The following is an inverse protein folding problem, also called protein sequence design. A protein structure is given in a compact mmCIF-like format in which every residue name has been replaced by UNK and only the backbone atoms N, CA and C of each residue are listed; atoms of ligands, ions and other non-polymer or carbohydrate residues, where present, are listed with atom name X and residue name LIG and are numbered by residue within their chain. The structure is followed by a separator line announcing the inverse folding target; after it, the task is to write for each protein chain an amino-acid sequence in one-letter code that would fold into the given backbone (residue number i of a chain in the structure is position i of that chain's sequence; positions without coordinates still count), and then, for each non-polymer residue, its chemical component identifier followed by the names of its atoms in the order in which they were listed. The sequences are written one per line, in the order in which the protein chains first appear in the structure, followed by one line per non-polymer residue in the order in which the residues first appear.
data_IF_817901532052
#
_entry.id   IF_817901532052
#
_cell.length_a   1.000
_cell.length_b   1.000
_cell.length_c   1.000
_cell.angle_alpha   90.00
_cell.angle_beta   90.00
_cell.angle_gamma   90.00
#
_symmetry.space_group_name_H-M   'P 1'
#
loop_
_entity.id
_entity.type
_entity.pdbx_description
1 polymer ?
#
# COMPACT_ATOMS: atom_id res chain seq x y z
N UNK A 1 10.40 0.17 11.11
CA UNK A 1 10.13 0.14 13.13
C UNK A 1 10.80 1.69 12.98
N UNK A 2 12.15 1.66 12.52
CA UNK A 2 13.42 2.95 12.56
C UNK A 2 12.62 4.20 12.36
N UNK A 3 12.02 4.05 11.23
CA UNK A 3 11.75 5.30 10.38
C UNK A 3 10.23 5.74 10.51
N UNK A 4 9.30 4.68 10.89
CA UNK A 4 8.35 4.71 11.85
C UNK A 4 8.43 5.79 12.93
N UNK A 5 9.51 5.15 13.66
CA UNK A 5 9.47 6.22 15.26
C UNK A 5 9.88 7.44 14.56
N UNK A 6 11.21 7.75 14.00
CA UNK A 6 11.61 8.78 14.11
C UNK A 6 10.77 10.01 13.03
N UNK A 7 9.93 9.23 12.16
CA UNK A 7 8.37 10.33 11.14
C UNK A 7 7.64 10.71 12.37
N UNK A 8 7.11 9.55 13.62
CA UNK A 8 6.18 10.30 14.98
C UNK A 8 6.98 11.17 15.56
N UNK A 9 8.63 10.92 16.07
CA UNK A 9 8.90 11.69 16.91
C UNK A 9 8.83 13.14 16.37
N UNK A 10 9.51 13.25 15.00
CA UNK A 10 9.08 14.74 14.22
C UNK A 10 7.84 15.40 14.35
N UNK A 11 6.89 14.28 14.31
CA UNK A 11 5.47 15.14 13.96
C UNK A 11 5.32 15.53 15.33
N UNK A 12 5.92 14.80 16.64
CA UNK A 12 5.68 14.88 18.38
C UNK A 12 6.27 16.76 18.55
N UNK A 13 7.07 16.29 18.37
CA UNK A 13 8.21 17.44 18.47
C UNK A 13 7.93 18.25 17.58
N UNK A 14 7.28 18.95 16.07
CA UNK A 14 6.27 19.77 15.89
C UNK A 14 5.08 20.23 15.97
N UNK A 15 4.79 19.52 16.69
CA UNK A 15 3.29 19.64 17.67
C UNK A 15 3.77 20.76 18.63
N UNK A 16 4.41 19.83 19.42
CA UNK A 16 4.74 20.26 20.74
C UNK A 16 5.78 22.01 20.49
N UNK A 17 6.69 22.54 19.18
CA UNK A 17 7.09 23.22 18.94
C UNK A 17 6.00 24.38 18.60
N UNK A 18 4.91 24.33 17.85
CA UNK A 18 3.43 24.80 17.70
C UNK A 18 3.10 25.37 18.52
N UNK A 19 3.28 24.64 19.72
CA UNK A 19 2.64 24.96 21.24
C UNK A 19 0.93 25.08 21.09
N UNK A 20 0.21 23.89 20.70
CA UNK A 20 -0.87 24.19 20.10
C UNK A 20 -1.81 23.50 21.27
N UNK A 21 -2.84 24.43 21.64
CA UNK A 21 -3.88 23.75 23.44
C UNK A 21 -4.20 22.87 23.38
N UNK A 22 -4.06 21.91 21.68
CA UNK A 22 -5.06 20.63 21.97
C UNK A 22 -3.73 19.31 21.67
N UNK A 23 -3.07 19.97 21.60
CA UNK A 23 -1.43 18.68 21.10
C UNK A 23 -2.40 17.07 21.80
N UNK A 24 -2.54 17.15 23.26
CA UNK A 24 -3.14 15.86 23.21
C UNK A 24 -4.24 15.17 22.38
N UNK A 25 -5.00 15.75 21.58
CA UNK A 25 -6.32 15.35 20.82
C UNK A 25 -5.46 14.91 19.40
N UNK A 26 -4.94 15.34 18.63
CA UNK A 26 -3.84 15.88 17.56
C UNK A 26 -2.72 14.42 18.43
N UNK A 27 -2.07 14.00 19.43
CA UNK A 27 -0.85 13.45 19.33
C UNK A 27 -1.47 11.82 19.12
N UNK A 28 -2.96 11.89 20.25
CA UNK A 28 -3.62 10.86 19.82
C UNK A 28 -4.26 10.16 19.18
N UNK A 29 -4.54 11.33 18.00
CA UNK A 29 -5.23 11.49 16.59
C UNK A 29 -4.50 10.83 15.42
N UNK A 30 -3.53 11.46 15.95
CA UNK A 30 -2.38 10.90 14.42
C UNK A 30 -0.97 10.32 15.19
N UNK A 31 -0.17 10.56 16.23
CA UNK A 31 1.00 9.72 16.27
C UNK A 31 0.61 8.45 17.10
N UNK A 32 -0.45 8.10 17.91
CA UNK A 32 -0.28 7.04 18.45
C UNK A 32 -1.42 6.01 17.17
N UNK A 33 -1.91 7.06 16.07
CA UNK A 33 -2.59 6.34 15.25
C UNK A 33 -1.36 5.68 14.34
N UNK A 34 -0.12 6.51 14.16
CA UNK A 34 0.75 6.05 12.99
C UNK A 34 1.87 4.56 13.89
N UNK A 35 1.56 5.13 14.90
CA UNK A 35 2.57 3.72 16.03
C UNK A 35 1.22 2.49 15.96
N UNK A 36 0.13 2.81 15.97
CA UNK A 36 -1.38 1.64 16.33
C UNK A 36 -0.92 1.26 14.76
N UNK A 37 -1.11 1.83 14.05
CA UNK A 37 -1.21 1.57 12.07
C UNK A 37 -0.06 0.23 11.98
N UNK A 38 1.33 0.20 12.78
CA UNK A 38 2.12 -0.64 12.44
C UNK A 38 1.60 -2.21 12.88
N UNK A 39 1.21 -2.02 14.65
CA UNK A 39 0.29 -2.80 14.90
C UNK A 39 -0.70 -3.60 14.85
N UNK A 40 -1.55 -2.87 13.89
CA UNK A 40 -2.77 -3.16 13.06
C UNK A 40 -2.47 -4.05 11.87
N UNK A 41 -1.19 -3.66 10.66
CA UNK A 41 -0.60 -4.19 9.79
C UNK A 41 -0.15 -5.57 10.33
N UNK A 42 0.77 -5.67 11.56
CA UNK A 42 1.09 -6.94 12.49
C UNK A 42 -0.08 -8.01 12.49
N UNK A 43 -0.52 -6.87 12.98
CA UNK A 43 -2.12 -8.33 13.10
C UNK A 43 -2.91 -8.33 12.05
N UNK A 44 -3.09 -7.76 10.80
CA UNK A 44 -3.39 -8.42 9.77
C UNK A 44 -2.56 -9.30 9.20
N UNK A 45 -1.44 -9.11 9.13
CA UNK A 45 -0.46 -10.09 9.27
C UNK A 45 -0.40 -12.01 9.54
N UNK A 46 -0.69 -11.61 10.90
CA UNK A 46 -1.44 -12.71 11.57
C UNK A 46 -2.67 -13.18 10.90
N UNK A 47 -3.93 -12.58 10.69
CA UNK A 47 -5.08 -12.42 10.31
C UNK A 47 -5.32 -13.50 8.52
N UNK A 48 -4.37 -12.90 8.32
CA UNK A 48 -4.00 -13.43 6.50
C UNK A 48 -3.09 -15.07 6.53
N UNK A 49 -2.46 -15.06 7.62
CA UNK A 49 -1.51 -16.26 7.85
C UNK A 49 -2.23 -17.46 7.27
N UNK A 50 -4.05 -17.79 7.64
CA UNK A 50 -4.47 -19.18 7.01
C UNK A 50 -4.68 -18.87 5.44
N UNK A 51 -4.76 -17.58 5.08
CA UNK A 51 -4.68 -17.67 3.64
C UNK A 51 -3.55 -18.16 2.85
N UNK A 52 -2.33 -17.53 3.36
CA UNK A 52 -0.73 -17.24 3.11
C UNK A 52 -0.83 -19.31 3.04
N UNK A 53 -0.81 -20.25 4.07
CA UNK A 53 -0.59 -21.57 4.04
C UNK A 53 -1.45 -22.03 2.87
N UNK A 54 -2.99 -21.80 2.78
CA UNK A 54 -4.14 -22.46 1.94
C UNK A 54 -3.61 -22.30 0.75
N UNK A 55 -2.75 -20.72 0.15
CA UNK A 55 -2.11 -20.91 -0.91
C UNK A 55 -0.70 -21.87 -1.31
N UNK A 56 0.29 -21.35 -0.31
CA UNK A 56 1.36 -21.71 -0.68
C UNK A 56 1.26 -23.21 -0.71
N UNK A 57 0.81 -24.33 0.61
CA UNK A 57 0.97 -25.51 0.69
C UNK A 57 -0.66 -25.97 0.88
N UNK A 58 -1.42 -26.00 -0.93
CA UNK A 58 -2.60 -26.76 -0.85
C UNK A 58 -2.92 -27.97 -0.70
N UNK A 59 -1.96 -29.10 -0.55
CA UNK A 59 -1.59 -30.55 -0.99
C UNK A 59 -2.17 -30.71 1.31
N UNK A 60 -1.30 -29.79 1.82
CA UNK A 60 -1.56 -29.95 3.45
C UNK A 60 -2.02 -29.13 4.13
N UNK A 61 -3.04 -28.59 3.48
CA UNK A 61 -3.66 -27.66 3.65
C UNK A 61 -5.34 -27.99 4.23
N UNK A 62 -5.58 -28.58 3.46
CA UNK A 62 -7.30 -29.32 3.29
C UNK A 62 -7.82 -28.94 4.67
N UNK A 63 -7.42 -29.78 5.50
CA UNK A 63 -7.81 -30.10 6.61
C UNK A 63 -7.97 -28.87 7.93
N UNK A 64 -6.55 -28.19 7.68
CA UNK A 64 -6.31 -26.56 8.66
C UNK A 64 -7.20 -25.88 7.98
N UNK A 65 -7.50 -25.98 6.95
CA UNK A 65 -7.94 -24.83 6.13
C UNK A 65 -9.28 -25.15 6.07
N UNK A 66 -10.08 -25.76 6.39
CA UNK A 66 -11.70 -25.88 6.67
C UNK A 66 -11.98 -25.69 7.95
N UNK A 67 -11.08 -25.83 9.03
CA UNK A 67 -10.70 -25.07 10.43
C UNK A 67 -10.58 -23.83 10.72
N UNK A 68 -9.93 -23.03 9.68
CA UNK A 68 -9.87 -21.65 10.01
C UNK A 68 -11.04 -21.52 9.03
N UNK A 69 -11.36 -21.90 8.19
CA UNK A 69 -12.63 -21.22 7.49
C UNK A 69 -13.51 -21.16 8.39
N UNK A 70 -13.77 -22.23 9.42
CA UNK A 70 -15.32 -22.61 10.26
C UNK A 70 -14.76 -21.71 11.46
N UNK A 71 -13.59 -20.93 12.27
CA UNK A 71 -13.15 -20.53 12.82
C UNK A 71 -13.79 -19.05 12.45
N UNK A 72 -13.11 -18.54 11.08
CA UNK A 72 -13.44 -17.40 11.16
C UNK A 72 -14.93 -16.91 10.31
N UNK A 73 -15.66 -17.52 9.87
CA UNK A 73 -17.19 -17.74 9.46
C UNK A 73 -17.61 -17.68 11.07
N UNK A 74 -17.72 -18.72 12.23
CA UNK A 74 -18.16 -18.51 13.36
C UNK A 74 -17.95 -16.68 13.93
N UNK A 75 -16.20 -16.55 13.91
CA UNK A 75 -16.38 -14.88 14.72
C UNK A 75 -17.77 -13.74 13.33
N UNK A 76 -17.66 -14.17 12.33
CA UNK A 76 -17.98 -12.96 11.41
C UNK A 76 -19.56 -13.78 11.45
N UNK A 77 -20.18 -14.67 11.91
CA UNK A 77 -21.52 -14.95 12.10
C UNK A 77 -21.54 -14.15 13.77
N UNK A 78 -21.41 -14.72 14.28
CA UNK A 78 -21.51 -13.69 16.10
C UNK A 78 -21.28 -12.45 15.85
N UNK A 79 -20.36 -11.21 15.30
CA UNK A 79 -20.32 -10.38 15.12
C UNK A 79 -21.75 -9.50 14.37
N UNK A 80 -22.22 -10.38 13.24
CA UNK A 80 -23.25 -10.08 12.30
C UNK A 80 -24.60 -10.57 13.05
N UNK A 81 -24.12 -11.68 13.94
CA UNK A 81 -25.63 -11.51 15.23
C UNK A 81 -25.71 -10.35 16.12
N UNK A 82 -24.47 -9.76 16.94
CA UNK A 82 -24.45 -8.51 17.79
C UNK A 82 -24.67 -7.37 16.88
N UNK A 83 -24.84 -7.08 15.61
CA UNK A 83 -25.30 -5.93 15.08
C UNK A 83 -26.38 -5.77 14.41
N UNK A 84 -27.10 -7.35 14.41
CA UNK A 84 -28.86 -7.62 14.27
C UNK A 84 -29.60 -7.49 15.55
N UNK A 85 -28.81 -7.58 16.54
CA UNK A 85 -29.27 -7.79 18.21
C UNK A 85 -29.35 -6.48 18.46
N UNK A 86 -28.47 -5.59 18.21
CA UNK A 86 -28.10 -4.25 18.24
C UNK A 86 -29.21 -3.65 17.41
N UNK A 87 -29.40 -3.53 16.40
CA UNK A 87 -30.42 -3.16 15.55
C UNK A 87 -31.96 -3.33 15.71
N UNK A 88 -32.15 -4.74 16.50
CA UNK A 88 -33.44 -4.42 16.74
C UNK A 88 -33.81 -4.24 17.97
N UNK A 89 -32.81 -4.40 18.72
CA UNK A 89 -33.00 -3.86 20.62
C UNK A 89 -33.53 -2.10 20.19
N UNK A 90 -33.17 -1.79 19.27
CA UNK A 90 -33.49 -0.25 18.81
C UNK A 90 -33.77 0.87 20.00
N UNK A 91 -32.66 1.09 21.34
CA UNK A 91 -32.60 1.65 22.78
C UNK A 91 -31.64 2.84 22.13
N UNK A 92 -31.96 3.67 22.96
CA UNK A 92 -31.35 5.27 22.89
C UNK A 92 -29.75 5.02 23.19
N UNK A 93 -29.02 3.81 23.57
CA UNK A 93 -27.72 4.03 24.10
C UNK A 93 -26.41 4.52 22.33
N UNK A 94 -26.28 5.93 22.65
CA UNK A 94 -25.54 6.08 22.18
C UNK A 94 -24.08 6.00 21.75
N UNK A 95 -23.56 5.09 22.98
CA UNK A 95 -22.12 4.39 23.01
C UNK A 95 -22.50 3.04 21.99
N UNK A 96 -23.60 2.08 22.34
CA UNK A 96 -23.30 1.07 21.37
C UNK A 96 -23.98 1.37 20.08
N UNK A 97 -24.00 2.07 19.29
CA UNK A 97 -23.96 2.33 18.09
C UNK A 97 -22.95 2.86 17.27
N UNK A 98 -22.27 3.73 18.55
CA UNK A 98 -21.37 4.41 18.06
C UNK A 98 -19.98 3.29 17.67
N UNK A 99 -19.96 2.07 19.05
CA UNK A 99 -19.37 1.04 19.13
C UNK A 99 -19.85 0.10 17.60
N UNK A 100 -21.26 -0.14 17.35
CA UNK A 100 -20.86 -1.10 16.10
C UNK A 100 -20.52 -0.29 14.85
N UNK A 101 -21.21 1.21 14.84
CA UNK A 101 -20.53 1.70 13.90
C UNK A 101 -19.14 1.61 13.33
N UNK A 102 -18.17 2.29 14.56
CA UNK A 102 -16.80 2.59 14.16
C UNK A 102 -16.26 1.48 14.54
N UNK A 103 -16.51 -0.25 15.35
CA UNK A 103 -15.49 -1.24 16.06
C UNK A 103 -16.54 -2.33 14.84
N UNK A 104 -17.44 -2.96 15.48
CA UNK A 104 -17.89 -4.02 15.29
C UNK A 104 -18.17 -4.31 13.40
N UNK A 105 -18.91 -3.52 12.81
CA UNK A 105 -19.42 -3.67 11.17
C UNK A 105 -17.83 -3.69 10.77
N UNK A 106 -17.04 -2.76 10.60
CA UNK A 106 -15.64 -2.31 10.32
C UNK A 106 -14.50 -4.00 10.19
N UNK A 107 -14.74 -3.85 11.76
CA UNK A 107 -14.28 -5.23 12.13
C UNK A 107 -14.75 -6.56 11.04
N UNK A 108 -16.31 -6.50 10.99
CA UNK A 108 -16.99 -8.05 10.32
C UNK A 108 -16.77 -7.77 9.12
N UNK A 109 -16.67 -6.47 8.26
CA UNK A 109 -16.21 -6.46 6.66
C UNK A 109 -14.73 -7.10 6.63
N UNK A 110 -13.67 -6.82 7.70
CA UNK A 110 -12.50 -7.57 7.18
C UNK A 110 -12.42 -8.60 7.93
N UNK A 111 -13.21 -9.25 8.55
CA UNK A 111 -13.34 -11.03 8.54
C UNK A 111 -13.76 -11.56 7.38
N UNK A 112 -15.16 -10.82 6.93
CA UNK A 112 -15.67 -11.26 5.83
C UNK A 112 -14.79 -11.32 4.66
N UNK A 113 -13.85 -10.41 4.43
CA UNK A 113 -13.33 -10.37 2.84
C UNK A 113 -12.37 -11.62 3.31
N UNK A 114 -11.64 -11.96 3.94
CA UNK A 114 -10.50 -12.92 4.90
C UNK A 114 -11.06 -14.60 4.68
N UNK A 115 -12.47 -14.17 5.47
CA UNK A 115 -13.01 -15.47 5.08
C UNK A 115 -13.71 -16.06 3.28
N UNK A 116 -14.10 -14.50 2.52
CA UNK A 116 -14.30 -15.02 1.47
C UNK A 116 -13.25 -15.25 0.44
N UNK A 117 -11.85 -14.62 0.62
CA UNK A 117 -10.33 -15.20 0.58
C UNK A 117 -10.21 -16.94 0.52
N UNK A 118 -10.29 -17.53 1.85
CA UNK A 118 -9.94 -18.43 2.47
C UNK A 118 -10.92 -19.90 1.64
N UNK A 119 -12.42 -18.90 1.51
CA UNK A 119 -13.18 -20.32 0.77
C UNK A 119 -12.35 -20.07 -1.04
N UNK A 120 -12.50 -18.86 -1.58
CA UNK A 120 -12.17 -19.19 -2.90
C UNK A 120 -10.78 -19.62 -2.76
N UNK A 121 -9.53 -19.72 -1.91
CA UNK A 121 -8.12 -20.24 -1.91
C UNK A 121 -8.66 -21.66 -1.41
N UNK A 122 -9.67 -21.92 -0.69
CA UNK A 122 -10.14 -23.52 -0.98
C UNK A 122 -10.70 -24.53 -2.15
N UNK A 123 -12.05 -23.53 -2.38
CA UNK A 123 -12.77 -24.29 -3.15
C UNK A 123 -12.69 -23.87 -5.01
N UNK A 124 -11.96 -22.83 -5.38
CA UNK A 124 -11.14 -22.46 -6.17
C UNK A 124 -10.32 -23.02 -7.08
N UNK A 125 -10.47 -23.72 -8.47
CA UNK A 125 -9.99 -24.17 -8.88
C UNK A 125 -8.59 -23.28 -9.47
N UNK A 126 -7.26 -24.05 -9.43
CA UNK A 126 -6.28 -23.63 -9.71
C UNK A 126 -5.96 -22.77 -10.84
N UNK A 127 -6.45 -23.20 -11.71
CA UNK A 127 -6.92 -21.88 -13.54
C UNK A 127 -7.70 -21.01 -13.05
N UNK A 128 -8.01 -20.81 -11.89
CA UNK A 128 -9.27 -20.08 -11.64
C UNK A 128 -8.69 -18.57 -10.40
N UNK A 129 -7.06 -19.29 -9.76
CA UNK A 129 -7.00 -18.41 -8.55
C UNK A 129 -6.73 -17.55 -8.58
N UNK A 130 -6.20 -16.98 -9.97
CA UNK A 130 -6.33 -15.62 -10.51
C UNK A 130 -7.17 -14.33 -10.28
N UNK A 131 -8.77 -14.85 -10.14
CA UNK A 131 -10.11 -14.06 -10.05
C UNK A 131 -10.08 -13.39 -8.34
N UNK A 132 -8.97 -14.35 -7.26
CA UNK A 132 -9.08 -13.84 -6.06
C UNK A 132 -8.88 -12.78 -5.69
N UNK A 133 -7.73 -12.09 -6.76
CA UNK A 133 -7.58 -10.92 -6.65
C UNK A 133 -8.92 -9.52 -7.03
N UNK A 134 -8.90 -10.10 -8.10
CA UNK A 134 -10.39 -9.45 -8.50
C UNK A 134 -11.54 -9.57 -8.16
N UNK A 135 -12.08 -10.48 -7.08
CA UNK A 135 -12.88 -10.38 -6.09
C UNK A 135 -12.74 -9.81 -4.90
N UNK A 136 -11.55 -9.70 -4.23
CA UNK A 136 -10.71 -8.67 -3.73
C UNK A 136 -10.77 -7.50 -3.44
N UNK A 137 -10.82 -6.94 -4.94
CA UNK A 137 -10.67 -6.22 -5.02
C UNK A 137 -12.40 -5.19 -5.31
N UNK A 138 -13.04 -6.14 -5.72
CA UNK A 138 -15.14 -5.94 -5.81
C UNK A 138 -15.21 -5.58 -5.03
N UNK A 139 -15.08 -6.38 -3.61
CA UNK A 139 -15.36 -6.68 -2.63
C UNK A 139 -15.01 -5.15 -2.23
N UNK A 140 -13.62 -4.89 -1.25
CA UNK A 140 -13.43 -3.85 -1.29
C UNK A 140 -14.07 -2.51 -1.50
N UNK A 141 -14.42 -2.44 -3.37
CA UNK A 141 -14.68 -1.11 -3.80
C UNK A 141 -16.13 -1.09 -3.36
N UNK A 142 -16.88 -2.67 -3.23
CA UNK A 142 -18.39 -1.73 -3.03
C UNK A 142 -18.69 -1.69 -1.37
N UNK A 143 -18.07 -2.06 -0.64
CA UNK A 143 -18.32 -1.98 1.18
C UNK A 143 -17.93 -0.67 1.04
N UNK A 144 -17.25 0.33 0.41
CA UNK A 144 -16.88 1.89 0.72
C UNK A 144 -17.50 2.17 -0.26
N UNK A 145 -18.26 1.98 -1.11
CA UNK A 145 -19.47 2.56 -1.95
C UNK A 145 -20.98 2.65 -1.10
N UNK A 146 -20.91 1.60 -0.63
CA UNK A 146 -22.15 1.96 0.38
C UNK A 146 -22.20 2.14 1.28
N UNK A 147 -21.08 2.11 2.15
CA UNK A 147 -21.04 2.67 3.82
C UNK A 147 -19.88 4.14 3.50
N UNK A 148 -20.55 5.04 4.33
CA UNK A 148 -19.70 5.82 5.41
C UNK A 148 -19.04 5.17 6.41
N UNK A 149 -17.33 5.09 6.68
CA UNK A 149 -16.82 4.99 7.41
C UNK A 149 -16.32 6.46 7.93
N UNK A 150 -16.52 7.13 8.98
CA UNK A 150 -16.06 8.07 9.26
C UNK A 150 -15.09 7.96 10.44
N UNK A 151 -14.06 8.49 10.71
CA UNK A 151 -12.98 8.06 12.04
C UNK A 151 -13.90 8.33 13.26
N UNK A 152 -13.37 7.12 14.38
CA UNK A 152 -11.79 7.26 14.16
C UNK A 152 -11.39 6.53 13.80
N UNK A 153 -12.32 4.73 13.49
CA UNK A 153 -11.59 3.61 12.84
C UNK A 153 -11.64 3.15 11.44
N UNK A 154 -12.50 3.87 10.70
CA UNK A 154 -12.98 3.83 8.83
C UNK A 154 -11.80 3.82 8.57
N UNK A 155 -11.13 4.92 8.04
CA UNK A 155 -9.92 5.15 7.22
C UNK A 155 -8.85 3.70 7.49
N UNK A 156 -8.56 3.55 8.80
CA UNK A 156 -7.60 2.90 9.57
C UNK A 156 -8.22 1.66 9.16
N UNK A 157 -9.07 0.56 9.13
CA UNK A 157 -9.54 -0.45 8.67
C UNK A 157 -9.62 -0.99 6.97
N UNK A 158 -9.92 0.53 6.55
CA UNK A 158 -9.82 0.78 4.91
C UNK A 158 -8.81 0.35 4.12
N UNK A 159 -7.19 1.07 5.01
CA UNK A 159 -6.14 0.86 4.27
C UNK A 159 -5.63 -1.45 5.37
N UNK A 160 -6.27 -1.44 5.96
CA UNK A 160 -6.00 -3.37 6.12
C UNK A 160 -6.78 -3.74 4.83
N UNK A 161 -7.98 -3.73 4.41
CA UNK A 161 -8.38 -4.47 3.44
C UNK A 161 -7.81 -4.11 1.95
N UNK A 162 -7.27 -2.91 1.95
CA UNK A 162 -6.54 -2.33 1.13
C UNK A 162 -4.83 -3.25 0.89
N UNK A 163 -4.66 -3.26 2.09
CA UNK A 163 -3.28 -4.24 2.65
C UNK A 163 -3.87 -5.76 2.22
N UNK A 164 -4.59 -6.05 2.45
CA UNK A 164 -5.62 -7.73 2.27
C UNK A 164 -5.40 -7.91 0.79
N UNK A 165 -6.05 -6.73 0.35
CA UNK A 165 -5.74 -7.02 -1.33
C UNK A 165 -4.28 -7.04 -1.87
N UNK A 166 -3.38 -6.08 -1.41
CA UNK A 166 -2.26 -5.75 -2.42
C UNK A 166 -1.38 -7.65 -1.43
N UNK A 167 -2.03 -7.76 -0.44
CA UNK A 167 -1.27 -9.20 0.21
C UNK A 167 -1.12 -10.01 -0.68
N UNK A 168 -3.11 -10.40 -1.10
CA UNK A 168 -3.53 -11.27 -1.66
C UNK A 168 -3.00 -11.58 -3.27
N UNK A 169 -2.83 -10.61 -4.25
CA UNK A 169 -2.22 -10.25 -5.58
C UNK A 169 -1.08 -10.35 -5.13
N UNK A 170 -0.48 -10.54 -4.54
CA UNK A 170 1.09 -10.63 -4.12
C UNK A 170 1.68 -11.88 -4.52
N UNK A 171 0.51 -12.93 -3.43
CA UNK A 171 0.47 -14.41 -3.28
C UNK A 171 -0.33 -15.02 -4.46
N UNK A 172 -0.94 -14.38 -5.23
CA UNK A 172 -1.81 -15.35 -6.01
C UNK A 172 -2.09 -14.35 -7.24
N UNK A 173 -1.11 -14.31 -8.09
CA UNK A 173 -1.08 -12.97 -8.84
C UNK A 173 -2.89 -12.86 -9.87
N UNK A 174 -3.22 -11.58 -10.28
CA UNK A 174 -4.42 -11.92 -10.64
C UNK A 174 -4.28 -12.13 -11.91
N UNK A 175 -5.44 -12.78 -12.56
CA UNK A 175 -5.86 -13.12 -13.94
C UNK A 175 -5.64 -12.09 -14.65
N UNK A 176 -4.78 -11.73 -15.83
CA UNK A 176 -4.29 -11.33 -16.84
C UNK A 176 -3.66 -9.64 -16.01
N UNK A 177 -3.17 -9.78 -14.79
CA UNK A 177 -1.94 -8.68 -14.11
C UNK A 177 -1.10 -7.93 -14.80
N UNK A 178 -0.30 -8.91 -15.70
CA UNK A 178 0.54 -8.57 -16.83
C UNK A 178 0.12 -7.44 -17.57
N UNK A 179 -0.96 -7.97 -18.43
CA UNK A 179 -1.72 -7.00 -19.07
C UNK A 179 -2.36 -5.45 -18.78
N UNK A 180 -3.30 -6.01 -17.49
CA UNK A 180 -3.40 -4.62 -17.04
C UNK A 180 -2.42 -3.54 -16.40
N UNK A 181 -1.39 -4.38 -16.34
CA UNK A 181 -0.11 -3.36 -15.83
C UNK A 181 0.75 -3.10 -17.42
N UNK A 182 0.38 -4.16 -18.44
CA UNK A 182 0.90 -2.80 -19.96
C UNK A 182 0.20 -1.69 -20.39
N UNK A 183 -0.97 -1.74 -19.78
CA UNK A 183 -2.11 -1.14 -20.38
C UNK A 183 -2.32 0.35 -19.34
N UNK A 184 -1.75 0.08 -18.02
CA UNK A 184 -1.54 1.21 -16.96
C UNK A 184 -0.03 1.80 -17.25
N UNK A 185 0.48 1.17 -17.80
CA UNK A 185 1.81 1.61 -18.05
C UNK A 185 1.81 2.31 -19.38
N UNK A 186 1.21 2.10 -20.35
CA UNK A 186 1.10 2.96 -21.71
C UNK A 186 0.24 4.01 -21.40
N UNK A 187 -0.72 4.18 -20.66
CA UNK A 187 -2.11 4.90 -20.36
C UNK A 187 -1.61 6.05 -19.41
N UNK A 188 -0.73 6.07 -18.41
CA UNK A 188 -0.63 6.86 -17.76
C UNK A 188 -0.77 8.07 -17.10
N UNK A 189 -0.89 9.08 -18.41
CA UNK A 189 -0.74 10.17 -18.44
C UNK A 189 -2.36 10.67 -18.61
N UNK A 190 -3.04 9.54 -19.75
CA UNK A 190 -4.51 9.53 -19.54
C UNK A 190 -4.93 8.83 -18.39
N UNK A 191 -4.67 8.37 -17.55
CA UNK A 191 -5.58 7.64 -16.46
C UNK A 191 -4.91 9.13 -14.96
N UNK A 192 -3.47 9.37 -14.70
CA UNK A 192 -3.80 10.80 -14.17
C UNK A 192 -5.07 11.78 -14.19
N UNK A 193 -5.11 12.17 -15.76
CA UNK A 193 -6.47 12.90 -16.36
C UNK A 193 -7.79 12.36 -16.05
N UNK A 194 -8.10 11.27 -15.82
CA UNK A 194 -9.18 10.42 -15.63
C UNK A 194 -9.18 10.89 -14.44
N UNK A 195 -8.78 10.36 -13.39
CA UNK A 195 -8.26 10.47 -11.75
C UNK A 195 -7.87 12.00 -11.63
N UNK A 196 -7.89 12.85 -12.34
CA UNK A 196 -8.16 14.59 -12.17
C UNK A 196 -9.40 15.23 -12.38
N UNK A 197 -10.19 14.18 -13.38
CA UNK A 197 -11.31 14.37 -13.75
C UNK A 197 -12.43 13.74 -12.87
N UNK A 198 -12.03 12.68 -12.01
CA UNK A 198 -12.69 12.14 -11.31
C UNK A 198 -12.88 12.99 -10.26
N UNK A 199 -11.90 13.59 -9.23
CA UNK A 199 -11.95 14.21 -8.03
C UNK A 199 -12.40 15.51 -8.59
N UNK A 200 -13.21 16.01 -7.43
CA UNK A 200 -13.98 17.30 -7.52
C UNK A 200 -12.92 18.89 -7.01
N UNK A 201 -12.50 18.96 -7.99
CA UNK A 201 -11.80 20.73 -8.04
C UNK A 201 -12.15 21.85 -6.77
N UNK A 202 -11.35 22.14 -6.30
CA UNK A 202 -11.19 23.25 -4.65
C UNK A 202 -11.72 22.29 -3.71
N UNK A 203 -11.51 20.85 -3.38
CA UNK A 203 -12.28 20.79 -2.04
C UNK A 203 -10.96 20.58 -1.55
N UNK A 204 -11.51 21.21 -0.25
CA UNK A 204 -10.40 21.06 0.89
C UNK A 204 -10.48 20.07 2.19
N UNK A 205 -9.60 19.16 2.89
CA UNK A 205 -10.41 18.20 3.75
C UNK A 205 -9.77 16.61 3.66
N UNK A 206 -9.90 15.69 4.27
CA UNK A 206 -9.47 14.18 4.82
C UNK A 206 -11.03 13.78 4.03
N UNK A 207 -11.53 13.97 2.94
CA UNK A 207 -12.54 13.06 2.18
C UNK A 207 -12.88 11.08 2.76
N UNK A 208 -11.48 10.23 3.06
CA UNK A 208 -10.66 9.25 3.77
C UNK A 208 -11.78 9.75 5.00
N UNK A 209 -11.79 10.33 5.96
CA UNK A 209 -12.13 10.61 7.24
C UNK A 209 -13.48 10.97 7.36
N UNK A 210 -13.80 11.82 6.27
CA UNK A 210 -15.24 12.64 6.21
C UNK A 210 -15.91 12.47 5.08
N UNK A 211 -16.01 11.30 4.21
CA UNK A 211 -16.94 10.58 3.30
C UNK A 211 -17.79 11.25 2.94
N UNK A 212 -18.07 11.10 1.62
CA UNK A 212 -19.11 12.06 1.08
C UNK A 212 -20.48 11.49 1.07
N UNK A 213 -21.36 12.21 1.55
CA UNK A 213 -22.93 12.03 1.77
C UNK A 213 -23.84 11.22 0.66
N UNK A 214 -23.46 11.62 -0.45
CA UNK A 214 -23.72 11.37 -2.24
C UNK A 214 -22.84 10.05 -2.43
N UNK A 215 -23.59 9.07 -2.92
CA UNK A 215 -23.29 7.58 -3.35
C UNK A 215 -22.66 7.59 -4.68
N UNK A 216 -22.77 9.46 -5.79
CA UNK A 216 -21.87 9.36 -6.90
C UNK A 216 -20.64 10.17 -6.34
N UNK A 217 -20.42 10.79 -5.56
CA UNK A 217 -18.93 11.55 -4.96
C UNK A 217 -18.43 10.89 -4.30
N UNK A 218 -18.82 9.30 -3.69
CA UNK A 218 -17.45 8.43 -3.09
C UNK A 218 -17.62 7.52 -4.09
N UNK A 219 -18.79 6.65 -5.22
CA UNK A 219 -17.65 6.25 -6.39
C UNK A 219 -17.05 6.94 -7.42
N UNK A 220 -17.10 8.22 -7.40
CA UNK A 220 -16.06 9.32 -8.11
C UNK A 220 -14.30 8.84 -7.31
N UNK A 221 -14.39 9.33 -6.24
CA UNK A 221 -13.80 9.35 -5.09
C UNK A 221 -13.04 7.77 -4.95
N UNK A 222 -13.31 6.88 -4.23
CA UNK A 222 -12.97 5.37 -4.46
C UNK A 222 -12.72 5.25 -6.24
N UNK A 223 -13.37 5.35 -7.52
CA UNK A 223 -13.02 4.98 -8.37
C UNK A 223 -11.33 5.59 -8.57
N UNK A 224 -11.08 6.84 -8.60
CA UNK A 224 -9.81 7.48 -8.22
C UNK A 224 -8.41 6.66 -7.49
N UNK A 225 -9.16 6.42 -6.87
CA UNK A 225 -8.51 5.71 -5.53
C UNK A 225 -8.02 4.09 -6.14
N UNK A 226 -9.03 3.39 -6.76
CA UNK A 226 -8.65 2.11 -7.37
C UNK A 226 -7.88 2.02 -8.43
N UNK A 227 -7.57 3.01 -9.67
CA UNK A 227 -7.15 3.55 -10.75
C UNK A 227 -5.62 3.31 -9.85
N UNK A 228 -5.33 4.28 -9.33
CA UNK A 228 -3.91 4.28 -8.53
C UNK A 228 -3.29 3.05 -8.01
N UNK A 229 -4.32 2.61 -6.95
CA UNK A 229 -3.94 1.23 -6.04
C UNK A 229 -3.95 0.24 -7.26
N UNK A 230 -4.62 -0.39 -8.78
CA UNK A 230 -4.63 -0.90 -9.56
C UNK A 230 -3.10 -0.68 -10.36
N UNK A 231 -2.47 0.50 -10.23
CA UNK A 231 -1.51 0.95 -11.17
C UNK A 231 -0.34 0.26 -10.51
N UNK A 232 -0.35 0.77 -9.15
CA UNK A 232 0.33 0.30 -8.08
C UNK A 232 0.88 -0.95 -7.66
N UNK A 233 -0.29 -1.97 -8.03
CA UNK A 233 0.25 -3.36 -7.69
C UNK A 233 0.73 -3.76 -9.48
N UNK A 234 0.16 -3.53 -10.57
CA UNK A 234 0.05 -3.84 -12.10
C UNK A 234 1.05 -3.62 -12.78
N UNK A 235 1.54 -2.26 -12.60
CA UNK A 235 2.57 -1.96 -12.94
C UNK A 235 3.96 -2.73 -12.88
N UNK A 236 4.72 -3.22 -11.47
CA UNK A 236 5.68 -3.98 -11.90
C UNK A 236 5.97 -4.67 -12.16
N UNK A 237 4.72 -5.58 -12.36
CA UNK A 237 4.73 -7.14 -12.54
C UNK A 237 4.78 -7.08 -14.28
N UNK A 238 4.12 -6.06 -14.95
CA UNK A 238 4.02 -5.85 -16.08
C UNK A 238 4.78 -6.33 -17.92
N UNK A 239 6.41 -6.73 -16.77
CA UNK A 239 6.99 -7.67 -17.63
C UNK A 239 7.39 -7.06 -19.12
N UNK A 240 7.44 -5.85 -18.90
CA UNK A 240 7.81 -4.55 -20.32
C UNK A 240 9.13 -5.19 -21.01
N UNK A 241 9.31 -6.05 -21.99
CA UNK A 241 10.17 -6.10 -22.70
C UNK A 241 11.31 -5.06 -22.99
N UNK A 242 10.80 -3.60 -22.87
CA UNK A 242 11.27 -2.04 -22.86
C UNK A 242 10.70 -1.95 -20.95
N UNK A 243 11.47 -2.44 -20.16
CA UNK A 243 11.32 -1.89 -19.03
C UNK A 243 12.26 -0.85 -19.28
N UNK A 244 11.41 0.70 -18.99
CA UNK A 244 12.63 1.81 -19.12
C UNK A 244 13.27 1.58 -17.57
N UNK A 245 14.70 0.63 -17.88
CA UNK A 245 15.11 -0.17 -16.78
C UNK A 245 16.06 1.21 -16.19
N UNK A 246 15.71 2.04 -15.10
CA UNK A 246 16.17 2.72 -14.72
C UNK A 246 18.43 2.46 -14.83
N UNK A 247 18.59 3.26 -15.33
CA UNK A 247 20.11 3.47 -15.15
C UNK A 247 20.72 2.40 -14.01
N UNK A 248 21.51 1.28 -14.22
CA UNK A 248 22.35 0.31 -12.85
C UNK A 248 22.78 1.33 -12.03
N UNK A 249 23.20 3.03 -12.12
CA UNK A 249 23.39 3.85 -11.28
C UNK A 249 22.23 3.86 -10.13
N UNK A 250 20.88 4.30 -11.29
CA UNK A 250 20.12 4.78 -10.38
C UNK A 250 19.36 3.45 -9.25
N UNK A 251 19.46 2.39 -9.17
CA UNK A 251 19.25 1.41 -7.95
C UNK A 251 20.03 1.62 -6.63
N UNK A 252 20.75 2.71 -6.52
CA UNK A 252 21.10 2.65 -5.71
C UNK A 252 20.52 4.09 -4.94
N UNK A 253 19.88 4.95 -5.61
CA UNK A 253 18.69 6.10 -5.65
C UNK A 253 17.83 5.66 -4.98
N UNK A 254 17.24 4.37 -5.99
CA UNK A 254 15.65 4.11 -5.60
C UNK A 254 15.49 3.33 -3.75
N UNK A 255 16.69 2.61 -3.76
CA UNK A 255 16.97 2.32 -2.25
C UNK A 255 16.07 3.35 -1.45
N UNK A 256 17.19 4.09 -1.46
CA UNK A 256 17.41 5.32 -0.60
C UNK A 256 15.92 6.11 -1.24
N UNK A 257 15.50 6.31 -1.68
CA UNK A 257 14.01 7.12 -2.52
C UNK A 257 13.03 6.89 -1.75
N UNK A 258 13.05 5.09 -1.57
CA UNK A 258 11.86 4.45 -1.07
C UNK A 258 12.11 5.02 0.54
N UNK A 259 13.21 4.88 1.50
CA UNK A 259 13.18 5.10 2.75
C UNK A 259 13.19 6.15 3.09
N UNK A 260 13.61 7.64 1.50
CA UNK A 260 13.14 8.81 2.13
C UNK A 260 11.54 8.96 1.90
N UNK A 261 10.90 8.26 0.98
CA UNK A 261 9.66 8.75 0.37
C UNK A 261 8.96 8.24 2.10
N UNK A 262 9.27 6.63 2.65
CA UNK A 262 8.21 6.45 3.79
C UNK A 262 9.09 7.68 5.11
N UNK A 263 9.98 8.41 4.99
CA UNK A 263 10.33 8.52 6.21
C UNK A 263 9.42 10.68 6.04
N UNK A 264 9.54 11.00 4.41
CA UNK A 264 8.22 11.99 4.14
C UNK A 264 7.03 11.77 4.66
N UNK A 265 6.68 10.38 4.19
CA UNK A 265 5.20 10.03 4.96
C UNK A 265 4.93 9.92 6.07
N UNK A 266 5.76 9.65 7.13
CA UNK A 266 5.68 9.28 8.43
C UNK A 266 6.28 10.62 9.25
N UNK A 267 6.50 11.63 8.36
CA UNK A 267 6.40 13.07 8.96
C UNK A 267 5.72 13.87 8.34
N UNK A 268 5.08 13.57 7.66
CA UNK A 268 4.59 14.65 6.67
C UNK A 268 3.72 15.72 7.54
N UNK A 269 2.81 15.45 8.58
CA UNK A 269 2.43 16.06 9.59
C UNK A 269 3.08 17.32 10.62
N UNK A 270 5.05 16.81 10.60
CA UNK A 270 5.36 17.92 11.21
C UNK A 270 5.20 19.08 10.24
N UNK A 271 5.56 18.70 9.04
CA UNK A 271 5.06 19.88 8.21
C UNK A 271 4.03 20.78 7.81
N UNK A 272 2.92 20.14 8.11
CA UNK A 272 1.37 20.85 8.18
C UNK A 272 1.26 21.34 9.91
N UNK A 273 1.98 21.56 10.86
CA UNK A 273 2.26 22.22 12.22
C UNK A 273 3.28 22.73 12.27
N UNK A 274 4.44 22.73 11.21
CA UNK A 274 5.52 24.11 11.15
C UNK A 274 5.03 25.08 10.60
N UNK A 275 4.33 25.00 9.32
CA UNK A 275 4.27 25.73 8.32
C UNK A 275 2.19 25.66 8.19
N UNK A 276 2.32 26.88 8.79
CA UNK A 276 0.47 27.25 8.16
C UNK A 276 -0.17 27.57 7.05
N UNK A 277 -1.40 27.44 6.93
CA UNK A 277 -2.01 27.65 5.83
C UNK A 277 -2.16 27.00 4.35
N UNK A 278 -1.48 27.00 3.42
CA UNK A 278 -1.71 26.59 1.88
C UNK A 278 -0.24 26.12 1.94
N UNK A 279 0.29 26.96 1.56
CA UNK A 279 1.82 27.25 2.02
C UNK A 279 2.65 25.33 2.56
N UNK A 280 1.87 24.81 3.57
CA UNK A 280 2.71 23.68 3.90
C UNK A 280 2.49 22.61 2.99
N UNK A 281 1.41 22.56 1.82
CA UNK A 281 1.42 21.76 0.27
C UNK A 281 2.53 22.16 -0.26
N UNK A 282 3.10 22.89 -0.61
CA UNK A 282 4.02 23.53 -1.46
C UNK A 282 4.99 23.29 -0.64
N UNK A 283 5.65 23.68 0.25
CA UNK A 283 6.71 23.56 1.18
C UNK A 283 6.65 21.84 1.69
N UNK A 284 5.83 21.21 1.71
CA UNK A 284 6.18 19.61 1.07
C UNK A 284 6.33 19.40 0.52
N UNK A 285 5.84 19.64 -0.68
CA UNK A 285 6.43 19.39 -2.22
C UNK A 285 7.45 19.71 -2.97
N UNK A 286 8.10 20.70 -2.37
CA UNK A 286 9.55 21.13 -2.54
C UNK A 286 10.12 20.62 -1.90
N UNK A 287 10.33 19.64 -0.56
CA UNK A 287 10.66 19.51 0.35
C UNK A 287 10.55 17.84 -0.13
N UNK A 288 9.99 17.32 -0.02
CA UNK A 288 10.05 16.11 -0.65
C UNK A 288 10.56 15.64 -2.11
N UNK A 289 10.66 16.50 -3.01
CA UNK A 289 10.67 16.12 -4.18
C UNK A 289 12.32 17.07 -4.81
N UNK A 290 12.65 18.37 -4.29
CA UNK A 290 13.42 19.12 -4.12
C UNK A 290 14.86 18.54 -3.56
N UNK A 291 14.38 18.21 -2.31
CA UNK A 291 15.30 17.17 -2.00
C UNK A 291 15.80 15.58 -2.66
N UNK A 292 14.82 15.08 -3.03
CA UNK A 292 15.21 13.95 -4.32
C UNK A 292 16.25 14.45 -4.96
N UNK A 293 15.43 15.17 -6.31
CA UNK A 293 16.51 16.02 -6.75
C UNK A 293 17.75 16.31 -6.71
N UNK A 294 18.33 17.27 -5.39
CA UNK A 294 19.27 17.91 -5.18
C UNK A 294 19.90 16.37 -4.80
N UNK A 295 19.46 15.70 -4.07
CA UNK A 295 20.28 14.00 -3.75
C UNK A 295 20.58 13.52 -5.34
N UNK A 296 19.84 13.59 -5.94
CA UNK A 296 20.02 12.84 -7.02
C UNK A 296 21.54 13.81 -8.21
N UNK A 297 21.51 14.76 -7.75
CA UNK A 297 22.60 15.76 -8.72
C UNK A 297 23.87 15.26 -7.26
N UNK A 298 23.55 15.51 -6.11
CA UNK A 298 25.08 15.22 -5.12
C UNK A 298 25.86 14.14 -4.81
N UNK A 299 25.01 13.21 -5.52
CA UNK A 299 24.90 11.72 -5.49
C UNK A 299 25.04 11.24 -6.58
N UNK A 300 25.49 11.73 -7.74
CA UNK A 300 25.80 11.51 -8.86
C UNK A 300 27.32 10.68 -8.52
N UNK A 301 27.28 9.22 -9.03
CA UNK A 301 28.29 8.54 -8.88
C UNK A 301 29.56 8.85 -9.93
N UNK A 302 30.86 9.28 -8.66
CA UNK A 302 32.20 10.13 -9.42
C UNK A 302 32.79 8.73 -10.07
N UNK A 303 31.90 7.41 -9.61
CA UNK A 303 32.77 6.02 -10.14
C UNK A 303 32.28 5.96 -11.67
N UNK A 304 31.47 6.47 -12.15
CA UNK A 304 31.25 6.56 -13.87
C UNK A 304 32.21 7.25 -14.68
N UNK A 305 32.17 7.99 -14.09
CA UNK A 305 33.32 9.37 -15.10
C UNK A 305 34.70 8.78 -14.63
N UNK A 306 34.71 7.98 -13.75
CA UNK A 306 36.44 7.26 -13.37
C UNK A 306 36.47 5.90 -13.90
N UNK A 307 35.21 5.48 -14.22
CA UNK A 307 35.42 3.83 -15.00
C UNK A 307 35.42 4.16 -16.51
N UNK A 308 34.51 5.25 -16.61
CA UNK A 308 34.70 5.91 -18.41
C UNK A 308 35.94 6.07 -18.34
N UNK A 309 36.45 6.72 -17.77
CA UNK A 309 38.08 7.44 -17.86
C UNK A 309 39.00 6.21 -17.68
N UNK A 310 38.84 5.10 -16.48
CA UNK A 310 40.26 4.26 -16.87
C UNK A 310 39.46 2.91 -17.62
N UNK A 311 38.58 3.15 -18.12
CA UNK A 311 38.21 1.89 -19.45
C UNK A 311 38.97 2.63 -20.52
N UNK A 312 39.06 3.28 -21.01
CA UNK A 312 39.71 4.20 -22.09
C UNK A 312 41.50 4.20 -22.02
N UNK A 313 41.86 3.89 -20.47
CA UNK A 313 43.05 3.98 -20.53
C UNK A 313 43.52 2.10 -20.33
N UNK A 314 42.82 1.80 -19.72
CA UNK A 314 42.56 0.26 -20.06
C UNK A 314 42.81 -0.80 -20.91
N UNK A 315 41.90 -0.50 -21.81
CA UNK A 315 41.91 -0.75 -23.35
C UNK A 315 43.18 -0.29 -23.99
N UNK A 316 43.99 0.22 -24.08
CA UNK A 316 45.29 0.51 -24.23
C UNK A 316 46.15 -0.70 -23.84
N UNK A 317 45.77 -1.52 -22.59
CA UNK A 317 46.71 -2.60 -22.16
C UNK A 317 46.44 -4.00 -21.99
N UNK A 318 45.10 -4.22 -22.35
CA UNK A 318 45.02 -5.60 -22.94
C UNK A 318 45.04 -6.30 -24.06
N UNK A 319 46.93 -6.02 -24.67
CA UNK A 319 46.79 -7.35 -25.77
C UNK A 319 47.55 -8.31 -25.72
N UNK A 320 46.94 -8.57 -24.15
CA UNK A 320 47.83 -10.18 -23.66
C UNK A 320 46.32 -11.60 -23.62
N UNK A 321 46.55 -12.16 -24.68
CA UNK A 321 45.70 -13.33 -24.78
C UNK A 321 45.38 -13.91 -23.72
N UNK A 322 45.64 -14.42 -22.68
CA UNK A 322 45.42 -14.72 -21.42
C UNK A 322 43.61 -13.75 -20.56
N UNK A 323 43.82 -12.91 -21.31
CA UNK A 323 42.51 -12.02 -20.41
C UNK A 323 41.07 -12.37 -21.20
N UNK A 324 41.19 -13.39 -22.20
CA UNK A 324 39.77 -13.55 -23.52
C UNK A 324 39.91 -14.79 -22.49
N UNK A 325 40.75 -15.87 -22.47
CA UNK A 325 40.24 -17.18 -22.00
C UNK A 325 39.60 -17.07 -20.42
N UNK A 326 39.95 -16.33 -19.75
CA UNK A 326 39.35 -16.28 -18.23
C UNK A 326 37.85 -15.40 -18.51
N UNK A 327 37.71 -14.72 -19.28
CA UNK A 327 36.11 -14.22 -19.69
C UNK A 327 35.48 -14.93 -20.08
N UNK A 328 36.21 -15.67 -20.77
CA UNK A 328 35.05 -16.95 -22.01
C UNK A 328 34.99 -18.37 -20.79
N UNK A 329 35.74 -18.68 -19.79
CA UNK A 329 35.70 -19.19 -18.83
C UNK A 329 34.05 -18.92 -17.75
N UNK A 330 34.21 -17.60 -17.32
CA UNK A 330 32.79 -17.29 -16.72
C UNK A 330 31.59 -17.29 -17.42
N UNK A 331 31.46 -17.09 -18.70
CA UNK A 331 30.04 -17.46 -19.39
C UNK A 331 29.76 -18.75 -19.30
N UNK A 332 30.70 -19.81 -19.28
CA UNK A 332 29.86 -21.58 -18.77
C UNK A 332 29.32 -21.36 -17.55
N UNK A 333 29.57 -20.64 -17.27
CA UNK A 333 29.15 -21.07 -15.46
C UNK A 333 27.90 -20.79 -15.48
N UNK A 334 27.31 -19.79 -15.93
CA UNK A 334 26.28 -19.09 -16.14
C UNK A 334 24.60 -19.96 -16.48
N UNK A 335 25.09 -20.70 -17.38
CA UNK A 335 24.06 -21.08 -18.64
C UNK A 335 23.74 -22.64 -17.96
N UNK A 336 24.30 -23.34 -16.37
CA UNK A 336 23.84 -24.17 -15.80
C UNK A 336 23.24 -23.93 -14.29
N UNK A 337 22.15 -23.43 -14.53
CA UNK A 337 20.77 -23.66 -13.60
C UNK A 337 19.55 -22.59 -14.17
#
# INVERSE_FOLDING_TARGET
MLYTSAGSLMNLLALVARGSPKWWDDTSLNIAFQLGFTFQLALFGLLITPLRWQVSEPEKASGRARWNISIFGALALCLLVAIMVEALLDGPGEGLKEATDFVIIPVTECLLHVLMLCVLAEYLPIRWKGFMGHASWLFLYSTRLWRRQPRPMGPELHLGELFFWAFTTKLVPMAGQEAIGRLMTQLWPFLLVACGLLLRPGIFGRKDQYPWDSWEDRGRMYLAELIACMAFLTIPVANLPEKLAFPQSWRRHMVWLNWWSLLAFMSHKAFYYLVDGILPWYCMVLTVYAAAFLCFLVWRPRDVEEASGLAGERASWTGSPRAVELVQASVSFSSAS
#
